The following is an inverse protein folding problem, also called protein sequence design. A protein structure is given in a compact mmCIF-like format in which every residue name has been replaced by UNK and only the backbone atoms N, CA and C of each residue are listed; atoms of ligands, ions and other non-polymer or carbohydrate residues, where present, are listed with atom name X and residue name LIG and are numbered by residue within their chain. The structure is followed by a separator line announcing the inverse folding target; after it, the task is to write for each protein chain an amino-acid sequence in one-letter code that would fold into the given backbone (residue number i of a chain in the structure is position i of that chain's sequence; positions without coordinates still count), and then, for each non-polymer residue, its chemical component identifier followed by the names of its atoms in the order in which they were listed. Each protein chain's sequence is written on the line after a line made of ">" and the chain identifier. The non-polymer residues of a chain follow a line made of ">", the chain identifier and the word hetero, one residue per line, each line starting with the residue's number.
data_IF_978899950116
#
_entry.id   IF_978899950116
#
_cell.length_a   1.000
_cell.length_b   1.000
_cell.length_c   1.000
_cell.angle_alpha   90.00
_cell.angle_beta   90.00
_cell.angle_gamma   90.00
#
_symmetry.space_group_name_H-M   'P 1'
#
loop_
_entity.id
_entity.type
_entity.pdbx_description
1 polymer ?
#
# COMPACT_ATOMS: atom_id res chain seq x y z
N UNK A 1 6.18 42.18 8.59
CA UNK A 1 5.06 41.41 8.56
C UNK A 1 5.38 40.23 9.61
N UNK A 2 5.00 40.41 10.43
CA UNK A 2 5.20 39.15 11.57
C UNK A 2 4.12 37.99 11.39
N UNK A 3 4.95 37.24 10.95
CA UNK A 3 4.36 35.88 10.52
C UNK A 3 4.54 34.80 11.64
N UNK A 4 3.13 34.43 12.19
CA UNK A 4 2.91 33.76 13.71
C UNK A 4 3.23 32.42 13.37
N UNK A 5 2.29 32.36 11.69
CA UNK A 5 2.40 30.73 12.18
C UNK A 5 3.47 30.21 10.49
N UNK A 6 3.97 29.29 10.98
CA UNK A 6 5.30 28.64 9.49
C UNK A 6 3.56 28.33 8.33
N UNK A 7 4.58 28.28 7.23
CA UNK A 7 4.03 27.60 6.09
C UNK A 7 3.23 26.41 6.34
N UNK A 8 4.55 25.57 6.76
CA UNK A 8 4.03 24.27 6.78
C UNK A 8 3.44 23.68 8.17
N UNK A 9 3.07 23.88 8.49
CA UNK A 9 2.06 23.45 10.22
C UNK A 9 1.87 22.29 10.28
N UNK A 10 2.62 21.66 11.39
CA UNK A 10 2.01 20.71 12.55
C UNK A 10 1.52 20.45 13.05
N UNK A 11 0.35 19.96 12.70
CA UNK A 11 -1.10 19.61 13.23
C UNK A 11 -1.08 18.53 13.77
N UNK A 12 -0.36 17.54 13.39
CA UNK A 12 -0.36 16.22 14.29
C UNK A 12 0.56 15.23 15.24
N UNK A 13 1.56 15.21 15.67
CA UNK A 13 2.43 14.17 16.45
C UNK A 13 2.43 12.78 17.26
N UNK A 14 2.40 12.03 16.88
CA UNK A 14 2.60 10.75 17.70
C UNK A 14 3.64 11.10 18.85
N UNK A 15 3.68 10.44 19.73
CA UNK A 15 4.08 10.10 20.40
C UNK A 15 5.66 9.56 20.54
N UNK A 16 6.71 10.28 20.85
CA UNK A 16 8.55 8.97 20.75
C UNK A 16 7.91 8.06 20.95
N UNK A 17 7.28 7.83 21.54
CA UNK A 17 7.60 6.15 22.29
C UNK A 17 6.90 5.45 21.60
N UNK A 18 5.78 5.52 21.36
CA UNK A 18 4.76 4.65 20.22
C UNK A 18 5.47 4.40 18.99
N UNK A 19 6.46 5.29 18.45
CA UNK A 19 6.94 5.15 17.36
C UNK A 19 8.14 4.55 17.36
N UNK A 20 8.78 4.40 18.27
CA UNK A 20 10.06 3.90 19.08
C UNK A 20 9.54 2.41 19.45
N UNK A 21 8.99 2.43 19.41
CA UNK A 21 8.36 1.35 20.15
C UNK A 21 8.04 0.54 18.52
N UNK A 22 7.03 0.69 17.56
CA UNK A 22 7.17 0.22 16.65
C UNK A 22 8.33 0.21 15.57
N UNK A 23 9.25 1.24 15.43
CA UNK A 23 10.18 1.50 14.72
C UNK A 23 11.31 -0.01 15.25
N UNK A 24 11.59 -0.07 16.82
CA UNK A 24 12.13 -1.41 17.21
C UNK A 24 11.17 -2.98 16.98
N UNK A 25 10.33 -3.03 16.83
CA UNK A 25 9.26 -4.19 16.19
C UNK A 25 10.26 -4.64 14.48
N UNK A 26 10.36 -3.47 14.19
CA UNK A 26 10.30 -3.61 12.39
C UNK A 26 11.76 -3.82 12.68
N UNK A 27 12.54 -3.27 13.38
CA UNK A 27 14.07 -3.56 13.25
C UNK A 27 14.74 -4.81 13.98
N UNK A 28 13.74 -5.69 14.98
CA UNK A 28 13.93 -6.92 15.65
C UNK A 28 13.77 -7.66 14.43
N UNK A 29 12.59 -7.66 13.64
CA UNK A 29 12.31 -7.95 12.54
C UNK A 29 13.31 -8.60 11.33
N UNK A 30 13.92 -7.38 10.89
CA UNK A 30 14.66 -7.43 10.23
C UNK A 30 16.10 -7.52 10.53
N UNK A 31 16.09 -8.30 11.84
CA UNK A 31 17.69 -8.34 12.26
C UNK A 31 17.74 -9.47 12.57
N UNK A 32 16.39 -10.33 13.14
CA UNK A 32 16.29 -11.94 12.73
C UNK A 32 15.96 -12.24 11.35
N UNK A 33 16.30 -11.53 10.67
CA UNK A 33 16.21 -11.81 8.99
C UNK A 33 17.73 -12.11 8.17
N UNK A 34 18.44 -10.69 8.76
CA UNK A 34 19.52 -10.54 8.61
C UNK A 34 20.31 -12.03 9.42
N UNK A 35 20.29 -12.18 10.82
CA UNK A 35 20.92 -13.10 11.31
C UNK A 35 20.90 -14.53 10.66
N UNK A 36 18.92 -15.12 9.99
CA UNK A 36 18.70 -16.09 9.43
C UNK A 36 19.65 -16.02 8.19
N UNK A 37 19.63 -14.70 7.13
CA UNK A 37 20.65 -14.90 6.01
C UNK A 37 22.56 -15.20 6.15
N UNK A 38 23.00 -14.54 7.55
CA UNK A 38 23.99 -14.02 7.34
C UNK A 38 25.23 -15.60 8.39
N UNK A 39 24.30 -15.97 9.23
CA UNK A 39 24.68 -16.61 10.16
C UNK A 39 24.17 -18.37 10.61
N UNK A 40 23.07 -18.32 10.45
CA UNK A 40 22.37 -19.83 10.48
C UNK A 40 21.96 -20.20 8.81
N UNK A 41 21.62 -19.69 7.86
CA UNK A 41 22.09 -20.13 6.53
C UNK A 41 22.60 -20.96 6.36
N UNK A 42 24.08 -20.23 6.26
CA UNK A 42 25.21 -20.51 6.33
C UNK A 42 26.10 -21.85 6.95
N UNK A 43 25.48 -21.66 7.93
CA UNK A 43 25.59 -22.77 9.28
C UNK A 43 25.16 -23.95 9.17
N UNK A 44 23.81 -23.90 8.49
CA UNK A 44 22.87 -25.30 8.15
C UNK A 44 23.50 -25.54 6.81
N UNK A 45 24.07 -24.79 6.05
CA UNK A 45 24.55 -25.05 4.56
C UNK A 45 25.81 -26.31 5.03
N UNK A 46 26.53 -25.59 5.77
CA UNK A 46 27.93 -26.10 5.48
C UNK A 46 27.95 -27.77 6.72
N UNK A 47 26.68 -28.10 7.54
CA UNK A 47 26.68 -29.11 7.88
C UNK A 47 26.26 -30.38 6.73
N UNK A 48 27.35 -31.64 6.98
CA UNK A 48 26.83 -32.45 5.83
C UNK A 48 25.59 -32.91 6.64
N UNK A 49 25.03 -33.29 7.84
CA UNK A 49 23.69 -33.75 8.32
C UNK A 49 22.65 -33.07 7.85
N UNK A 50 22.61 -32.33 7.52
CA UNK A 50 20.77 -31.34 7.52
C UNK A 50 20.95 -31.32 5.85
N UNK A 51 19.84 -31.72 5.28
CA UNK A 51 19.62 -31.48 3.80
C UNK A 51 19.09 -30.32 3.31
N UNK A 52 19.67 -30.48 2.00
CA UNK A 52 19.43 -29.22 1.52
C UNK A 52 18.31 -28.26 1.34
N UNK A 53 17.68 -28.61 1.60
CA UNK A 53 16.03 -27.80 1.79
C UNK A 53 15.80 -26.92 3.06
N UNK A 54 16.56 -27.41 3.88
CA UNK A 54 16.84 -26.87 5.11
C UNK A 54 16.99 -25.52 5.01
N UNK A 55 18.11 -25.26 4.39
CA UNK A 55 18.78 -23.93 4.32
C UNK A 55 17.84 -22.87 3.38
N UNK A 56 16.81 -23.17 2.16
CA UNK A 56 16.07 -22.36 1.85
C UNK A 56 14.63 -22.16 3.08
N UNK A 57 14.66 -22.90 3.61
CA UNK A 57 13.42 -23.19 3.98
C UNK A 57 13.75 -22.35 5.40
N UNK A 58 14.90 -22.35 6.00
CA UNK A 58 14.81 -21.17 6.94
C UNK A 58 15.02 -19.73 6.85
N UNK A 59 15.31 -19.44 5.47
CA UNK A 59 15.34 -18.30 4.73
C UNK A 59 13.89 -17.97 4.65
N UNK A 60 13.25 -19.14 3.96
CA UNK A 60 11.83 -18.30 3.88
C UNK A 60 11.07 -17.88 5.16
N UNK A 61 11.37 -18.94 5.81
CA UNK A 61 10.78 -18.92 7.35
C UNK A 61 11.04 -17.21 8.34
N UNK A 62 12.21 -17.17 7.77
CA UNK A 62 12.67 -16.09 8.08
C UNK A 62 12.21 -14.54 7.54
N UNK A 63 12.11 -14.92 6.15
CA UNK A 63 11.71 -13.81 5.22
C UNK A 63 9.96 -13.54 5.93
N UNK A 64 9.32 -14.35 6.35
CA UNK A 64 8.20 -14.35 6.47
C UNK A 64 7.51 -13.26 7.54
N UNK A 65 8.31 -13.10 8.36
CA UNK A 65 8.50 -11.78 9.82
C UNK A 65 8.46 -10.49 9.41
N UNK A 66 8.69 -9.82 8.28
CA UNK A 66 9.16 -9.29 8.02
C UNK A 66 7.47 -8.24 7.03
N UNK A 67 6.83 -9.06 6.43
CA UNK A 67 5.17 -8.66 6.04
C UNK A 67 4.27 -9.35 6.86
N UNK A 68 4.55 -9.90 8.47
CA UNK A 68 3.93 -9.85 9.04
C UNK A 68 4.15 -8.99 10.46
N UNK A 69 5.40 -8.66 10.59
CA UNK A 69 5.52 -7.01 11.17
C UNK A 69 4.77 -6.00 10.75
N UNK A 70 5.30 -6.10 9.48
CA UNK A 70 4.70 -5.19 8.56
C UNK A 70 2.85 -4.60 9.14
N UNK A 71 1.85 -6.06 8.44
CA UNK A 71 1.00 -6.30 8.58
C UNK A 71 0.25 -5.78 10.46
N UNK A 72 0.99 -6.47 11.18
CA UNK A 72 0.65 -6.23 12.50
C UNK A 72 0.79 -4.38 13.39
N UNK A 73 1.76 -4.06 12.73
CA UNK A 73 2.41 -2.49 13.58
C UNK A 73 1.22 -1.54 12.72
N UNK A 74 1.18 -1.78 11.37
CA UNK A 74 0.07 -0.81 10.66
C UNK A 74 0.96 0.07 10.21
N UNK A 75 0.77 1.25 9.28
CA UNK A 75 1.41 2.40 8.80
C UNK A 75 0.80 4.07 9.83
N UNK A 76 1.56 3.28 10.27
CA UNK A 76 0.99 4.67 11.94
C UNK A 76 1.78 5.76 11.55
N UNK A 77 0.90 6.99 11.33
CA UNK A 77 1.24 8.04 11.29
C UNK A 77 2.37 8.88 11.91
N UNK A 78 3.18 9.59 12.09
CA UNK A 78 4.35 9.68 12.74
C UNK A 78 3.99 11.60 13.18
N UNK A 79 4.05 12.05 11.93
CA UNK A 79 3.43 13.64 11.89
C UNK A 79 2.57 13.77 10.67
N UNK A 80 1.70 15.05 10.98
CA UNK A 80 0.98 15.91 9.90
C UNK A 80 1.35 16.63 9.80
N UNK A 81 1.56 17.67 8.86
CA UNK A 81 1.72 19.16 8.34
C UNK A 81 0.39 19.03 7.23
N UNK A 82 -0.15 20.90 7.13
CA UNK A 82 -0.57 21.48 6.71
C UNK A 82 -0.09 22.30 5.91
N UNK A 83 -0.20 22.43 4.72
CA UNK A 83 -0.10 24.08 4.44
C UNK A 83 -0.83 25.06 4.41
N UNK A 84 -0.52 26.02 4.74
CA UNK A 84 -0.97 27.19 5.60
C UNK A 84 -0.98 28.30 4.71
N UNK A 85 -2.22 28.84 3.95
CA UNK A 85 -2.29 29.86 2.95
C UNK A 85 -1.86 31.07 3.98
N UNK A 86 -0.94 32.33 3.07
CA UNK A 86 -0.55 33.55 3.82
C UNK A 86 -1.52 34.25 4.34
N UNK A 87 -2.72 33.98 4.24
CA UNK A 87 -3.53 35.16 5.02
C UNK A 87 -4.41 34.49 6.53
N UNK A 88 -3.77 32.99 6.76
CA UNK A 88 -4.30 31.83 7.75
C UNK A 88 -3.29 32.21 8.60
N UNK A 89 -2.02 32.49 8.49
CA UNK A 89 -0.81 32.34 9.07
C UNK A 89 -0.47 33.65 10.23
N UNK A 90 -1.52 34.69 9.94
CA UNK A 90 -1.45 35.97 10.59
C UNK A 90 -1.91 35.69 11.71
N UNK A 91 -3.18 34.68 12.48
CA UNK A 91 -3.46 34.97 14.05
C UNK A 91 -3.99 33.60 13.79
N UNK A 92 -4.09 33.10 15.48
CA UNK A 92 -4.75 31.66 15.76
C UNK A 92 -6.41 31.99 15.40
N UNK A 93 -7.05 32.93 15.46
CA UNK A 93 -8.26 32.97 15.06
C UNK A 93 -8.32 33.12 13.43
N UNK A 94 -7.53 33.49 12.83
CA UNK A 94 -7.33 33.43 11.23
C UNK A 94 -7.23 31.95 10.94
N UNK A 95 -6.20 31.28 11.75
CA UNK A 95 -6.13 29.78 11.18
C UNK A 95 -6.72 28.97 11.67
N UNK A 96 -7.71 28.95 12.64
CA UNK A 96 -9.22 28.21 13.15
C UNK A 96 -10.17 28.50 11.93
N UNK A 97 -10.18 29.65 11.73
CA UNK A 97 -11.36 30.68 10.76
C UNK A 97 -11.10 29.57 8.95
N UNK A 98 -9.52 29.49 8.89
CA UNK A 98 -9.64 28.71 7.83
C UNK A 98 -9.54 27.19 7.85
N UNK A 99 -9.17 26.58 9.19
CA UNK A 99 -9.88 25.00 9.24
C UNK A 99 -10.77 24.97 9.32
N UNK A 100 -12.03 25.95 9.99
CA UNK A 100 -13.71 25.48 9.74
C UNK A 100 -14.15 24.98 8.05
N UNK A 101 -13.85 26.10 7.46
CA UNK A 101 -13.49 26.14 5.96
C UNK A 101 -12.47 25.55 5.48
N UNK A 102 -12.14 24.73 5.66
CA UNK A 102 -10.88 23.78 4.52
C UNK A 102 -11.30 23.51 3.15
N UNK A 103 -10.27 24.24 2.44
CA UNK A 103 -10.78 23.83 1.06
C UNK A 103 -9.97 22.10 0.53
N UNK A 104 -11.19 21.32 0.04
CA UNK A 104 -10.41 20.43 -0.48
C UNK A 104 -9.11 20.35 -1.74
N UNK A 105 -8.79 21.32 -1.94
CA UNK A 105 -7.55 21.64 -2.50
C UNK A 105 -6.21 21.87 -2.02
N UNK A 106 -6.57 21.67 -0.52
CA UNK A 106 -5.41 21.82 0.73
C UNK A 106 -4.88 20.95 0.81
N UNK A 107 -2.93 20.90 0.57
CA UNK A 107 -2.19 20.30 0.62
C UNK A 107 -1.48 20.12 2.05
N UNK A 108 -1.24 18.44 2.21
CA UNK A 108 -0.92 18.12 3.73
C UNK A 108 -0.43 16.86 3.51
N UNK A 109 0.94 17.10 3.97
CA UNK A 109 2.19 16.18 4.27
C UNK A 109 1.69 15.04 5.30
N UNK A 110 2.04 13.92 4.79
CA UNK A 110 1.46 13.17 6.14
C UNK A 110 2.88 12.04 6.01
N UNK A 111 3.51 11.99 7.54
CA UNK A 111 4.79 11.62 7.19
C UNK A 111 4.17 10.40 8.27
N UNK A 112 4.20 8.76 7.52
CA UNK A 112 4.41 7.73 8.16
C UNK A 112 5.71 7.01 8.21
N UNK A 113 5.30 5.69 9.03
CA UNK A 113 7.05 4.78 9.15
C UNK A 113 6.42 3.61 8.25
N UNK A 114 6.68 3.40 7.35
CA UNK A 114 7.12 2.38 6.02
C UNK A 114 7.15 1.09 6.41
N UNK A 115 7.55 -0.39 5.46
CA UNK A 115 7.42 -1.32 5.82
C UNK A 115 9.29 -0.93 6.43
N UNK A 116 10.15 -0.56 5.98
CA UNK A 116 11.36 -0.08 7.08
C UNK A 116 11.13 0.85 8.00
N UNK A 117 11.69 1.27 9.33
CA UNK A 117 11.37 1.80 10.61
C UNK A 117 11.68 3.60 9.53
N UNK A 118 12.19 3.92 8.45
CA UNK A 118 12.22 5.16 8.09
C UNK A 118 11.14 6.04 8.02
N UNK A 119 10.85 6.92 8.62
CA UNK A 119 9.84 8.05 8.21
C UNK A 119 9.54 8.15 6.69
N UNK A 120 8.19 7.77 6.59
CA UNK A 120 7.95 7.86 4.54
C UNK A 120 7.48 9.82 4.39
N UNK A 121 7.31 10.70 4.30
CA UNK A 121 6.63 11.58 3.68
C UNK A 121 5.44 11.47 2.06
N UNK A 122 4.26 11.54 2.67
CA UNK A 122 3.00 11.63 1.43
C UNK A 122 2.81 13.24 1.11
N UNK A 123 2.47 13.69 0.26
CA UNK A 123 1.96 15.09 -0.13
C UNK A 123 0.60 14.44 -0.49
N UNK A 124 -0.26 15.00 0.08
CA UNK A 124 -1.91 14.80 -0.49
C UNK A 124 -2.84 15.79 -0.38
N UNK A 125 -3.78 15.79 -1.20
CA UNK A 125 -4.74 17.00 -0.96
C UNK A 125 -5.87 16.43 0.82
N UNK A 126 -6.64 17.20 1.42
CA UNK A 126 -7.76 17.10 1.81
C UNK A 126 -8.72 16.41 1.40
N UNK A 127 -9.57 16.78 0.12
CA UNK A 127 -10.39 16.36 -0.88
C UNK A 127 -10.14 14.45 -1.43
N UNK A 128 -9.01 14.54 -1.13
CA UNK A 128 -8.39 12.89 -1.58
C UNK A 128 -8.05 11.77 -0.45
N UNK A 129 -8.99 12.43 0.56
CA UNK A 129 -8.91 11.78 2.14
C UNK A 129 -9.97 11.08 2.50
N UNK A 130 -10.12 9.90 3.33
CA UNK A 130 -11.56 9.74 3.42
C UNK A 130 -11.33 8.83 5.02
N UNK A 131 -12.33 9.33 5.59
CA UNK A 131 -12.49 8.32 6.85
C UNK A 131 -13.09 6.58 6.68
N UNK A 132 -11.99 5.04 6.63
CA UNK A 132 -13.23 4.29 6.70
C UNK A 132 -13.63 3.88 7.61
N UNK A 133 -14.83 3.93 7.30
CA UNK A 133 -15.82 3.19 8.11
C UNK A 133 -15.41 1.94 9.09
N UNK A 134 -15.97 1.61 9.96
CA UNK A 134 -15.92 0.97 10.78
C UNK A 134 -16.40 -0.27 10.91
N UNK A 135 -15.45 -1.50 10.82
CA UNK A 135 -15.51 -3.16 10.61
C UNK A 135 -14.34 -3.76 11.29
N UNK A 136 -14.75 -5.23 10.79
CA UNK A 136 -13.92 -6.15 11.65
C UNK A 136 -12.79 -6.35 10.63
N UNK A 137 -11.50 -5.86 11.16
CA UNK A 137 -10.04 -6.16 10.32
C UNK A 137 -10.00 -4.60 10.36
N UNK A 138 -9.78 -2.90 10.64
CA UNK A 138 -9.63 -2.05 10.75
C UNK A 138 -8.27 -2.10 10.91
N UNK A 139 -7.48 -1.84 9.98
CA UNK A 139 -6.28 -2.26 10.19
C UNK A 139 -5.55 0.20 10.00
N UNK A 140 -5.98 0.69 9.52
CA UNK A 140 -6.69 1.72 9.38
C UNK A 140 -7.66 2.94 9.41
N UNK A 141 -7.23 3.98 9.76
CA UNK A 141 -8.34 4.98 9.92
C UNK A 141 -8.60 6.01 8.81
N UNK A 142 -7.53 5.97 8.22
CA UNK A 142 -7.54 7.34 7.21
C UNK A 142 -7.27 6.33 5.97
N UNK A 143 -8.03 7.24 4.83
CA UNK A 143 -7.69 5.94 3.35
C UNK A 143 -7.34 7.26 2.47
N UNK A 144 -6.42 7.34 1.44
CA UNK A 144 -6.36 8.03 0.25
C UNK A 144 -7.88 7.24 -0.93
N UNK A 145 -8.56 7.94 -1.17
CA UNK A 145 -9.45 7.34 -1.99
C UNK A 145 -8.57 7.75 -3.85
N UNK A 146 -8.35 8.89 -3.83
CA UNK A 146 -7.57 9.25 -5.06
C UNK A 146 -6.19 9.29 -5.23
N UNK A 147 -5.68 8.21 -5.77
CA UNK A 147 -4.41 7.91 -5.82
C UNK A 147 -4.16 6.31 -6.34
N UNK A 148 -4.63 5.64 -7.10
CA UNK A 148 -3.89 4.99 -8.31
C UNK A 148 -3.98 6.44 -9.35
N UNK A 149 -2.84 7.29 -9.53
CA UNK A 149 -2.78 7.60 -10.66
C UNK A 149 -3.08 6.39 -11.44
N UNK A 150 -3.18 6.73 -12.97
CA UNK A 150 -3.61 5.64 -13.05
C UNK A 150 -2.18 5.24 -13.76
N UNK A 151 -1.01 5.85 -13.89
CA UNK A 151 0.46 6.19 -13.37
C UNK A 151 0.98 5.08 -12.48
N UNK A 152 0.36 5.04 -11.59
CA UNK A 152 1.20 4.36 -10.15
C UNK A 152 1.48 2.81 -10.20
N UNK A 153 2.40 2.94 -11.21
CA UNK A 153 3.16 0.94 -11.02
C UNK A 153 3.43 0.49 -9.86
N UNK A 154 2.12 0.98 -8.65
CA UNK A 154 2.45 -0.08 -7.87
C UNK A 154 1.68 -0.93 -7.89
N UNK A 155 2.14 -2.40 -7.33
CA UNK A 155 1.45 -3.85 -6.89
C UNK A 155 0.49 -3.37 -6.19
N UNK A 156 -1.14 -4.28 -6.49
CA UNK A 156 -2.48 -4.43 -5.88
C UNK A 156 -2.00 -4.78 -4.43
N UNK A 157 -0.91 -5.58 -3.66
CA UNK A 157 -0.61 -6.21 -2.74
C UNK A 157 -0.20 -5.25 -1.67
N UNK A 158 0.51 -4.24 -2.47
CA UNK A 158 1.69 -2.92 -1.90
C UNK A 158 0.74 -1.87 -1.57
N UNK A 159 -0.34 -1.52 -2.50
CA UNK A 159 -1.21 -0.43 -2.32
C UNK A 159 -1.88 -0.14 -0.89
N UNK A 160 -2.38 -1.66 -0.58
CA UNK A 160 -2.82 -1.13 1.16
C UNK A 160 -2.30 -0.31 2.15
N UNK A 161 -1.24 -0.86 1.86
CA UNK A 161 -0.16 -0.31 2.84
C UNK A 161 0.29 1.23 2.48
N UNK A 162 0.10 1.41 1.45
CA UNK A 162 0.51 3.05 0.70
C UNK A 162 -0.25 4.12 0.92
N UNK A 163 -1.72 3.50 0.39
CA UNK A 163 -2.94 4.13 0.52
C UNK A 163 -3.72 4.46 1.90
N UNK A 164 -2.98 3.47 2.69
CA UNK A 164 -4.20 3.37 4.05
C UNK A 164 -3.23 3.84 5.42
N UNK A 165 -3.50 4.65 6.12
CA UNK A 165 -3.28 5.41 7.47
C UNK A 165 -3.52 5.44 8.55
N UNK A 166 -3.06 5.38 9.90
CA UNK A 166 -3.42 5.06 10.90
C UNK A 166 -2.86 6.23 11.30
N UNK A 167 -3.87 7.33 12.05
CA UNK A 167 -4.38 8.05 12.75
C UNK A 167 -4.84 7.79 13.96
N UNK A 168 -4.19 7.71 15.30
CA UNK A 168 -4.89 7.37 16.57
C UNK A 168 -6.32 8.64 17.19
N UNK A 169 -7.49 7.80 16.91
CA UNK A 169 -8.25 9.35 17.92
C UNK A 169 -8.21 9.80 19.12
N UNK A 170 -7.03 10.03 19.67
CA UNK A 170 -7.09 10.33 21.04
C UNK A 170 -6.70 11.72 20.75
N UNK A 171 -7.14 12.78 22.12
CA UNK A 171 -6.77 13.82 21.93
C UNK A 171 -5.29 14.48 22.32
N UNK A 172 -4.95 13.79 23.36
CA UNK A 172 -3.60 13.89 23.95
C UNK A 172 -2.53 13.49 22.42
N UNK A 173 -2.61 13.10 21.23
CA UNK A 173 -1.85 13.38 20.27
C UNK A 173 -1.56 14.74 19.50
N UNK A 174 -2.76 15.44 19.30
CA UNK A 174 -2.78 16.90 18.95
C UNK A 174 -2.49 18.14 19.76
N UNK A 175 -2.70 17.87 20.95
CA UNK A 175 -2.68 18.75 21.91
C UNK A 175 -0.94 19.08 21.86
N UNK A 176 -0.07 18.24 21.62
CA UNK A 176 1.37 18.81 21.50
C UNK A 176 1.87 19.84 20.26
N UNK A 177 0.83 19.85 19.45
CA UNK A 177 0.83 20.88 18.39
C UNK A 177 0.88 21.79 18.35
N UNK A 178 1.71 23.12 17.49
CA UNK A 178 1.57 24.04 17.78
C UNK A 178 -0.13 24.94 17.07
N UNK A 179 -1.09 23.92 16.73
CA UNK A 179 -2.30 24.68 16.96
C UNK A 179 -3.21 23.39 16.79
N UNK A 180 -3.38 23.11 18.38
CA UNK A 180 -4.58 21.79 18.64
C UNK A 180 -5.53 22.13 18.08
N UNK A 181 -6.25 23.20 17.86
CA UNK A 181 -7.62 23.21 17.59
C UNK A 181 -7.91 23.43 15.81
N UNK A 182 -6.51 22.12 15.25
CA UNK A 182 -7.00 22.85 13.91
C UNK A 182 -7.00 21.23 13.22
N UNK A 183 -6.23 20.35 14.34
CA UNK A 183 -6.48 19.05 13.74
C UNK A 183 -8.41 18.33 13.72
N UNK A 184 -8.82 18.51 14.53
CA UNK A 184 -10.40 17.85 15.14
C UNK A 184 -11.22 18.69 13.82
N UNK A 185 -10.84 19.85 13.96
CA UNK A 185 -11.44 20.62 12.40
C UNK A 185 -11.23 20.11 10.57
N UNK A 186 -9.80 19.36 10.84
CA UNK A 186 -9.40 18.96 9.76
C UNK A 186 -10.01 17.54 9.37
N UNK A 187 -10.22 16.24 10.75
CA UNK A 187 -10.79 15.48 10.80
C UNK A 187 -12.03 15.61 10.51
N UNK A 188 -12.98 16.52 10.80
CA UNK A 188 -14.18 17.05 10.77
C UNK A 188 -14.61 17.29 8.58
N UNK A 189 -13.69 17.99 8.50
CA UNK A 189 -14.01 18.17 7.32
C UNK A 189 -13.54 17.03 6.47
N UNK A 190 -12.30 16.21 6.29
CA UNK A 190 -12.24 14.64 5.78
C UNK A 190 -13.76 14.23 6.48
N UNK A 191 -13.99 13.73 7.58
CA UNK A 191 -15.46 13.34 7.70
C UNK A 191 -16.43 13.66 6.66
N UNK A 192 -16.80 14.87 6.40
CA UNK A 192 -18.41 15.82 5.29
C UNK A 192 -17.47 15.60 3.94
N UNK A 193 -16.61 15.08 3.58
CA UNK A 193 -16.07 14.89 2.55
C UNK A 193 -16.12 12.81 2.40
N UNK A 194 -15.55 12.70 3.24
CA UNK A 194 -16.48 10.89 3.03
C UNK A 194 -17.83 10.91 2.91
N UNK A 195 -18.60 11.83 3.63
CA UNK A 195 -20.22 11.24 3.62
C UNK A 195 -20.64 12.16 2.27
N UNK A 196 -19.86 12.75 1.78
CA UNK A 196 -20.31 13.50 0.20
C UNK A 196 -20.22 12.75 -0.75
N UNK A 197 -18.86 12.10 -0.53
CA UNK A 197 -18.54 10.62 -1.43
C UNK A 197 -19.33 9.09 -1.66
N UNK A 198 -19.91 9.33 -0.49
CA UNK A 198 -20.32 8.05 -0.52
C UNK A 198 -22.15 8.29 -0.97
N UNK A 199 -22.81 9.76 -0.77
CA UNK A 199 -23.87 10.33 -1.24
C UNK A 199 -23.68 9.99 -2.56
N UNK A 200 -22.69 10.71 -3.48
CA UNK A 200 -22.84 11.04 -4.45
C UNK A 200 -22.16 9.60 -5.47
N UNK A 201 -21.39 8.61 -4.78
CA UNK A 201 -21.12 7.50 -4.90
C UNK A 201 -22.70 6.19 -5.08
N UNK A 202 -24.21 6.50 -4.08
CA UNK A 202 -25.22 5.80 -4.51
C UNK A 202 -26.35 6.49 -5.48
N UNK A 203 -25.50 7.72 -5.79
CA UNK A 203 -26.44 8.44 -7.36
C UNK A 203 -25.91 8.02 -8.27
N UNK A 204 -25.14 7.46 -8.46
CA UNK A 204 -24.37 6.98 -9.40
C UNK A 204 -24.16 5.52 -9.46
N UNK A 205 -24.54 4.87 -9.13
CA UNK A 205 -25.34 2.99 -9.57
C UNK A 205 -26.53 3.15 -9.80
N UNK A 206 -25.80 2.92 -11.49
CA UNK A 206 -27.23 2.63 -12.03
C UNK A 206 -27.93 1.17 -11.48
N UNK A 207 -28.77 1.37 -10.74
CA UNK A 207 -29.95 0.21 -11.01
C UNK A 207 -29.67 -0.62 -12.83
N UNK A 208 -29.24 -1.21 -12.84
CA UNK A 208 -28.95 -2.25 -13.71
C UNK A 208 -30.24 -2.72 -13.98
N UNK A 209 -31.06 -2.62 -14.73
CA UNK A 209 -32.15 -3.04 -15.00
C UNK A 209 -32.75 -4.27 -15.37
N UNK A 210 -33.43 -4.87 -14.13
CA UNK A 210 -33.62 -6.00 -14.54
C UNK A 210 -33.72 -6.18 -16.06
N UNK A 211 -33.38 -7.11 -16.79
CA UNK A 211 -33.26 -7.83 -18.42
C UNK A 211 -34.54 -8.69 -18.10
N UNK A 212 -35.56 -8.25 -18.73
CA UNK A 212 -36.60 -9.08 -19.02
C UNK A 212 -36.24 -9.93 -19.72
N UNK A 213 -36.48 -11.68 -19.32
CA UNK A 213 -36.38 -12.82 -19.78
C UNK A 213 -36.49 -12.64 -20.88
N UNK A 214 -35.48 -13.12 -22.34
CA UNK A 214 -35.83 -13.48 -23.43
C UNK A 214 -36.36 -14.81 -23.71
N UNK A 215 -37.48 -15.33 -24.52
CA UNK A 215 -38.27 -16.64 -24.28
C UNK A 215 -37.05 -17.25 -25.36
N UNK A 216 -36.91 -18.57 -24.28
CA UNK A 216 -35.96 -19.55 -25.10
C UNK A 216 -37.13 -20.25 -26.56
N UNK A 217 -36.61 -20.80 -27.94
CA UNK A 217 -37.58 -21.50 -28.37
C UNK A 217 -36.69 -22.62 -29.12
N UNK A 218 -37.22 -23.45 -29.34
CA UNK A 218 -36.82 -24.96 -29.01
C UNK A 218 -35.53 -25.53 -30.51
N UNK A 219 -34.66 -26.72 -29.80
CA UNK A 219 -34.11 -27.28 -30.83
C UNK A 219 -35.01 -28.15 -32.18
N UNK A 220 -33.77 -28.42 -32.95
CA UNK A 220 -34.45 -29.09 -34.15
C UNK A 220 -32.61 -29.80 -34.70
N UNK A 221 -32.77 -31.22 -34.05
CA UNK A 221 -32.24 -32.38 -35.14
C UNK A 221 -31.10 -32.34 -35.12
N UNK A 222 -30.30 -33.18 -34.95
CA UNK A 222 -29.76 -35.01 -34.82
C UNK A 222 -30.08 -35.27 -36.24
N UNK A 223 -28.54 -35.84 -37.02
CA UNK A 223 -27.79 -37.02 -36.92
C UNK A 223 -26.69 -37.67 -37.64
N UNK A 224 -25.70 -38.22 -37.85
CA UNK A 224 -24.33 -38.65 -37.50
C UNK A 224 -23.71 -38.84 -38.70
N UNK A 225 -22.32 -38.90 -38.11
CA UNK A 225 -21.07 -39.70 -38.59
C UNK A 225 -20.68 -40.29 -40.28
N UNK A 226 -19.62 -40.34 -40.30
CA UNK A 226 -18.10 -41.07 -41.05
C UNK A 226 -18.48 -41.54 -42.48
N UNK A 227 -17.33 -42.05 -42.76
CA UNK A 227 -15.38 -41.86 -42.35
C UNK A 227 -14.97 -41.50 -44.09
N UNK A 228 -13.56 -41.31 -43.31
CA UNK A 228 -12.18 -41.47 -44.35
C UNK A 228 -12.17 -42.40 -45.49
N UNK A 229 -11.55 -42.40 -46.48
CA UNK A 229 -10.27 -43.41 -46.87
C UNK A 229 -8.94 -42.32 -47.00
N UNK A 230 -7.74 -42.63 -46.35
CA UNK A 230 -6.36 -43.18 -46.95
C UNK A 230 -6.00 -42.02 -48.54
N UNK A 231 -5.06 -41.85 -48.50
CA UNK A 231 -4.01 -42.39 -49.74
C UNK A 231 -2.45 -41.50 -48.79
N UNK A 232 -1.23 -42.12 -49.01
CA UNK A 232 -0.14 -41.98 -48.25
C UNK A 232 0.84 -41.13 -49.66
N UNK A 233 1.23 -40.26 -49.26
CA UNK A 233 2.99 -40.14 -49.75
C UNK A 233 3.75 -39.45 -48.95
N UNK A 234 4.85 -39.90 -47.76
CA UNK A 234 6.22 -40.60 -48.78
C UNK A 234 7.20 -39.15 -49.02
N UNK A 235 8.10 -38.69 -47.97
CA UNK A 235 9.41 -38.66 -48.12
C UNK A 235 9.85 -37.95 -47.00
N UNK A 236 10.48 -38.48 -45.75
CA UNK A 236 11.95 -38.07 -45.10
C UNK A 236 13.18 -38.82 -45.54
N UNK A 237 13.93 -38.03 -45.82
CA UNK A 237 15.10 -38.25 -45.27
C UNK A 237 16.38 -37.99 -44.68
N UNK A 238 16.97 -37.75 -43.48
CA UNK A 238 17.81 -37.65 -43.37
C UNK A 238 18.93 -36.94 -42.76
N UNK A 239 19.44 -36.52 -41.72
CA UNK A 239 20.60 -36.71 -40.72
C UNK A 239 21.89 -36.44 -41.34
N UNK A 240 22.48 -35.30 -41.17
CA UNK A 240 23.62 -35.07 -40.63
C UNK A 240 24.18 -33.82 -40.58
N UNK A 241 25.00 -32.99 -39.51
CA UNK A 241 26.48 -33.46 -39.04
C UNK A 241 26.88 -32.23 -37.96
N UNK A 242 27.25 -33.27 -36.46
CA UNK A 242 27.81 -32.11 -36.00
C UNK A 242 29.91 -32.66 -36.02
N UNK A 243 31.10 -32.42 -36.10
CA UNK A 243 31.55 -31.90 -34.87
C UNK A 243 32.10 -30.80 -34.60
N UNK A 244 32.39 -30.61 -33.50
CA UNK A 244 33.41 -30.95 -32.68
C UNK A 244 35.12 -29.43 -32.88
N UNK A 245 35.56 -28.92 -31.72
CA UNK A 245 36.45 -28.31 -31.96
C UNK A 245 37.07 -26.96 -31.22
N UNK A 246 37.70 -26.39 -30.67
CA UNK A 246 38.67 -27.05 -29.43
C UNK A 246 39.56 -26.02 -28.76
N UNK A 247 39.56 -25.80 -27.77
CA UNK A 247 41.13 -25.24 -26.53
C UNK A 247 41.42 -23.70 -26.70
N UNK A 248 41.64 -23.28 -25.43
CA UNK A 248 42.84 -22.51 -24.81
C UNK A 248 43.04 -21.09 -25.22
N UNK A 249 42.74 -20.31 -24.00
CA UNK A 249 44.07 -19.89 -24.24
C UNK A 249 44.04 -19.18 -22.28
N UNK A 250 44.92 -19.82 -21.94
CA UNK A 250 45.69 -19.49 -20.13
C UNK A 250 46.68 -18.54 -20.84
N UNK A 251 47.23 -17.13 -19.90
CA UNK A 251 48.09 -16.47 -19.50
C UNK A 251 47.49 -15.50 -18.64
N UNK A 252 48.12 -14.96 -17.21
CA UNK A 252 49.64 -14.98 -16.47
C UNK A 252 49.53 -14.53 -15.07
#
# INVERSE_FOLDING_TARGET
>A
MLVAYPRRLLIYRAPTVELATIGTIKLTGLGVFIMACLVIAPNVYADDQSPLWLTPAVIAASATLLPLFHTLTRPTIANVFLDVPAHARRSKEALVSFAKSLPNDTTMDIQTLGFLPWPRTKTLRVGEMRIRPEGLGRLANLEQVTASDATSKVPKWASWSLQRFYARPVASRWRNSRAPEVWPLVMDAISRNTVANMSNKSLSSPVSAVRPAQPQLPASVVRPARPTPTVMQKKLPALKTAPAGRQHKRQK
#
